data_IF_764723194769
#
_entry.id   IF_764723194769
#
_cell.length_a   1.000
_cell.length_b   1.000
_cell.length_c   1.000
_cell.angle_alpha   90.00
_cell.angle_beta   90.00
_cell.angle_gamma   90.00
#
_symmetry.space_group_name_H-M   'P 1'
#
loop_
_entity.id
_entity.type
_entity.pdbx_description
1 polymer ?
#
# COMPACT_ATOMS: atom_id res chain seq x y z
N UNK A 1 -15.21 10.08 7.98
CA UNK A 1 -15.09 10.49 6.47
C UNK A 1 -13.40 10.77 6.56
N UNK A 2 -12.83 10.25 5.53
CA UNK A 2 -11.19 10.55 5.61
C UNK A 2 -11.02 11.70 4.70
N UNK A 3 -10.47 12.85 5.14
CA UNK A 3 -10.16 13.99 4.12
C UNK A 3 -9.98 13.42 2.55
N UNK A 4 -10.32 14.00 2.05
CA UNK A 4 -9.99 13.75 0.51
C UNK A 4 -9.45 15.35 -0.12
N UNK A 5 -8.40 15.35 -0.33
CA UNK A 5 -7.41 16.84 -0.83
C UNK A 5 -8.06 17.21 -1.92
N UNK A 6 -8.65 18.25 -2.50
CA UNK A 6 -9.08 18.96 -3.43
C UNK A 6 -8.32 18.75 -4.67
N UNK A 7 -8.47 18.43 -5.80
CA UNK A 7 -7.87 18.55 -7.45
C UNK A 7 -7.20 19.69 -7.40
N UNK A 8 -7.41 20.73 -7.29
CA UNK A 8 -6.40 21.62 -7.21
C UNK A 8 -5.14 22.32 -6.09
N UNK A 9 -5.17 21.36 -5.11
CA UNK A 9 -4.16 21.41 -4.07
C UNK A 9 -3.03 20.56 -4.94
N UNK A 10 -3.21 19.57 -5.96
CA UNK A 10 -2.74 18.24 -6.77
C UNK A 10 -2.23 18.72 -7.94
N UNK A 11 -2.72 19.46 -8.90
CA UNK A 11 -2.89 20.65 -9.62
C UNK A 11 -1.45 21.67 -9.63
N UNK A 12 -1.52 22.11 -8.14
CA UNK A 12 -0.69 22.77 -8.32
C UNK A 12 0.67 22.72 -7.80
N UNK A 13 1.08 21.49 -7.19
CA UNK A 13 2.11 20.38 -6.96
C UNK A 13 2.70 19.95 -8.41
N UNK A 14 2.01 20.23 -9.64
CA UNK A 14 2.45 19.66 -10.77
C UNK A 14 2.92 20.31 -11.43
N UNK A 15 3.61 20.34 -12.37
CA UNK A 15 3.91 21.22 -13.15
C UNK A 15 3.16 20.56 -14.82
N UNK A 16 2.28 20.59 -15.77
CA UNK A 16 1.95 20.22 -16.86
C UNK A 16 2.34 20.83 -18.03
N UNK A 17 2.96 20.28 -19.07
CA UNK A 17 3.14 20.95 -20.19
C UNK A 17 2.71 19.93 -21.44
N UNK A 18 2.83 20.14 -22.58
CA UNK A 18 1.92 19.56 -23.99
C UNK A 18 3.48 19.04 -24.79
N UNK A 19 3.66 17.82 -24.71
CA UNK A 19 4.93 17.48 -25.55
C UNK A 19 4.60 16.80 -26.51
N UNK A 20 4.72 16.70 -28.05
CA UNK A 20 4.37 16.11 -29.28
C UNK A 20 2.80 16.12 -29.38
N UNK A 21 1.65 16.92 -28.64
CA UNK A 21 0.64 17.07 -28.71
C UNK A 21 -0.24 16.46 -27.54
N UNK A 22 0.50 15.62 -26.24
CA UNK A 22 0.21 14.99 -25.21
C UNK A 22 0.69 16.19 -23.86
N UNK A 23 -0.17 15.45 -22.79
CA UNK A 23 -0.19 15.88 -21.19
C UNK A 23 0.87 15.08 -20.98
N UNK A 24 2.05 16.20 -20.34
CA UNK A 24 2.89 15.90 -19.31
C UNK A 24 2.94 16.52 -18.30
N UNK A 25 2.96 14.97 -17.56
CA UNK A 25 2.90 16.04 -15.65
C UNK A 25 4.50 15.42 -15.46
N UNK A 26 5.29 16.82 -14.49
CA UNK A 26 6.76 16.82 -14.30
C UNK A 26 5.77 17.56 -12.89
N UNK A 27 6.78 16.88 -12.09
CA UNK A 27 7.25 16.68 -11.11
C UNK A 27 8.86 16.51 -9.61
N UNK A 28 8.80 17.51 -8.72
CA UNK A 28 10.44 16.92 -8.32
C UNK A 28 9.70 15.76 -7.20
N UNK A 29 10.89 14.96 -7.20
CA UNK A 29 10.88 13.58 -6.32
C UNK A 29 10.13 14.10 -4.97
N UNK A 30 10.11 15.18 -4.32
CA UNK A 30 9.71 15.43 -3.10
C UNK A 30 8.40 16.24 -2.90
N UNK A 31 8.27 16.80 -4.14
CA UNK A 31 6.54 16.79 -4.08
C UNK A 31 6.05 15.58 -4.59
N UNK A 32 6.38 15.00 -5.23
CA UNK A 32 5.84 13.24 -5.35
C UNK A 32 5.13 12.42 -4.42
N UNK A 33 6.51 12.09 -3.64
CA UNK A 33 6.43 12.01 -2.23
C UNK A 33 5.51 12.68 -1.39
N UNK A 34 5.52 14.08 -1.32
CA UNK A 34 4.17 14.54 -0.98
C UNK A 34 2.80 14.54 -1.26
N UNK A 35 2.79 14.27 -2.64
CA UNK A 35 1.38 13.50 -3.18
C UNK A 35 0.92 11.91 -2.70
N UNK A 36 1.66 11.33 -2.99
CA UNK A 36 1.74 10.05 -2.47
C UNK A 36 1.12 9.84 -1.07
N UNK A 37 1.97 10.57 0.20
CA UNK A 37 1.48 10.88 1.36
C UNK A 37 0.53 11.22 1.42
N UNK A 38 -0.39 12.64 0.34
CA UNK A 38 -1.77 13.03 0.79
C UNK A 38 -2.35 12.09 0.51
N UNK A 39 -2.12 10.99 -0.81
CA UNK A 39 -3.19 9.73 -0.98
C UNK A 39 -3.55 8.67 0.16
N UNK A 40 -2.19 8.25 0.23
CA UNK A 40 -2.34 7.02 1.36
C UNK A 40 -2.52 7.43 2.95
N UNK A 41 -2.63 8.87 2.99
CA UNK A 41 -3.13 9.25 4.56
C UNK A 41 -4.82 9.24 4.61
N UNK A 42 -5.37 8.98 3.67
CA UNK A 42 -6.54 8.56 3.37
C UNK A 42 -6.68 7.19 3.74
N UNK A 43 -5.84 6.02 3.84
CA UNK A 43 -5.79 5.17 3.57
C UNK A 43 -6.59 4.58 4.93
N UNK A 44 -7.43 3.33 4.92
CA UNK A 44 -7.82 2.95 6.73
C UNK A 44 -6.91 2.03 7.11
N UNK A 45 -5.92 2.02 7.93
CA UNK A 45 -4.85 1.14 9.02
C UNK A 45 -5.61 0.71 10.31
N UNK A 46 -5.30 -0.41 9.89
CA UNK A 46 -6.28 -1.27 11.31
C UNK A 46 -5.17 -1.19 12.60
N UNK A 47 -5.10 -0.27 13.24
CA UNK A 47 -4.24 0.24 14.62
C UNK A 47 -3.80 -1.47 15.35
N UNK A 48 -4.90 -1.76 15.62
CA UNK A 48 -5.29 -2.96 16.51
C UNK A 48 -4.17 -4.08 15.70
N UNK A 49 -4.75 -4.65 14.66
CA UNK A 49 -4.15 -5.20 13.57
C UNK A 49 -2.59 -4.89 13.42
N UNK A 50 -2.14 -3.72 13.24
CA UNK A 50 -0.59 -3.41 12.55
C UNK A 50 0.23 -3.41 13.64
N UNK A 51 0.08 -2.83 14.70
CA UNK A 51 0.73 -2.92 15.77
C UNK A 51 1.32 -4.46 16.52
N UNK A 52 0.29 -5.19 16.36
CA UNK A 52 0.08 -6.47 16.31
C UNK A 52 1.08 -7.23 15.14
N UNK A 53 0.93 -6.78 13.96
CA UNK A 53 1.74 -7.52 12.98
C UNK A 53 3.22 -6.93 12.99
N UNK A 54 3.77 -6.00 13.27
CA UNK A 54 4.67 -4.70 13.11
C UNK A 54 4.91 -4.57 14.47
N UNK A 55 5.80 -5.82 15.55
CA UNK A 55 6.45 -5.66 16.76
C UNK A 55 6.98 -4.34 16.93
N UNK A 56 7.84 -4.16 15.97
CA UNK A 56 9.21 -2.91 15.81
C UNK A 56 8.20 -2.10 16.30
N UNK A 57 6.94 -1.82 15.27
CA UNK A 57 6.47 -0.32 15.52
C UNK A 57 5.33 -0.48 16.62
N UNK A 58 4.64 -1.70 17.13
CA UNK A 58 4.56 -1.67 18.33
C UNK A 58 5.12 -1.53 19.78
N UNK A 59 6.39 -1.68 19.73
CA UNK A 59 7.16 -1.71 20.64
C UNK A 59 7.24 0.55 21.14
N UNK A 60 7.96 0.68 19.75
CA UNK A 60 8.01 1.78 19.21
C UNK A 60 6.75 2.67 20.05
N UNK A 61 5.14 2.73 19.72
CA UNK A 61 4.52 3.54 19.94
C UNK A 61 4.01 2.96 21.74
N UNK A 62 4.52 2.12 22.20
CA UNK A 62 4.63 2.21 23.87
C UNK A 62 5.42 2.48 24.30
N UNK A 63 6.44 3.04 23.66
CA UNK A 63 7.60 3.39 24.28
C UNK A 63 7.13 5.36 24.22
N UNK A 64 6.61 5.46 23.24
CA UNK A 64 6.01 6.94 22.90
C UNK A 64 7.60 7.57 22.06
N UNK A 65 7.89 6.80 21.25
CA UNK A 65 8.62 7.15 20.14
C UNK A 65 8.34 7.72 18.84
N UNK A 66 7.02 6.86 18.45
CA UNK A 66 5.92 6.73 17.62
C UNK A 66 4.58 6.88 17.94
N UNK A 67 3.94 8.25 17.46
CA UNK A 67 2.63 8.41 17.92
C UNK A 67 1.58 7.29 17.16
N UNK A 68 1.78 6.47 16.30
CA UNK A 68 0.54 5.57 15.64
C UNK A 68 0.79 4.71 15.12
N UNK A 69 0.70 3.60 14.93
CA UNK A 69 0.68 2.59 13.63
C UNK A 69 0.25 3.06 12.54
N UNK A 70 -0.69 3.88 12.31
CA UNK A 70 -1.11 5.28 11.04
C UNK A 70 -0.09 6.13 10.96
N UNK A 71 0.53 6.47 11.77
CA UNK A 71 1.43 7.43 12.01
C UNK A 71 2.95 7.15 10.80
N UNK A 72 3.36 5.75 11.23
CA UNK A 72 4.43 4.96 10.69
C UNK A 72 4.08 4.88 9.42
N UNK A 73 2.80 4.35 9.15
CA UNK A 73 2.46 3.59 7.35
C UNK A 73 2.07 4.87 6.63
N UNK A 74 1.68 6.10 7.16
CA UNK A 74 1.94 7.31 5.87
C UNK A 74 2.92 7.62 6.10
N UNK A 75 4.05 7.99 6.76
CA UNK A 75 5.27 8.04 6.68
C UNK A 75 6.15 7.16 6.02
N UNK A 76 6.55 6.20 6.42
CA UNK A 76 7.48 4.78 6.35
C UNK A 76 7.26 3.54 5.43
N UNK A 77 5.75 3.34 6.11
CA UNK A 77 5.58 2.06 6.13
C UNK A 77 5.04 1.10 4.90
N UNK A 78 4.05 2.21 4.15
CA UNK A 78 3.82 1.81 3.11
C UNK A 78 5.12 1.63 1.77
N UNK A 79 6.18 2.83 1.99
CA UNK A 79 7.31 2.80 1.62
C UNK A 79 8.09 1.75 1.67
N UNK A 80 7.68 1.00 2.62
CA UNK A 80 8.68 -0.44 2.92
C UNK A 80 7.49 -1.53 2.46
N UNK A 81 6.47 -1.41 2.31
CA UNK A 81 6.21 -2.27 1.41
C UNK A 81 4.96 -3.38 3.00
N UNK A 82 4.27 -2.41 3.70
CA UNK A 82 3.82 -2.95 4.68
C UNK A 82 2.14 -2.84 4.49
N UNK A 83 1.40 -3.80 4.95
CA UNK A 83 0.38 -3.69 4.79
C UNK A 83 -0.64 -3.09 5.56
N UNK A 84 -1.28 -2.06 5.33
CA UNK A 84 -2.14 -1.47 6.46
C UNK A 84 -3.45 -1.99 7.32
N UNK A 85 -3.68 -3.23 6.72
CA UNK A 85 -4.55 -4.19 7.87
C UNK A 85 -4.35 -5.07 6.75
N UNK A 86 -5.14 -6.62 7.42
CA UNK A 86 -5.50 -7.85 6.88
C UNK A 86 -6.23 -7.51 5.79
N UNK A 87 -5.79 -7.97 4.92
CA UNK A 87 -6.63 -7.72 3.40
C UNK A 87 -6.88 -9.53 3.13
N UNK A 88 -8.19 -9.21 2.84
CA UNK A 88 -8.82 -11.07 2.42
C UNK A 88 -8.78 -11.02 1.01
N UNK A 89 -7.70 -12.44 0.85
CA UNK A 89 -8.08 -13.06 -0.91
C UNK A 89 -8.94 -13.44 -1.42
N UNK A 90 -9.30 -13.35 -2.36
CA UNK A 90 -10.20 -14.36 -3.23
C UNK A 90 -9.59 -15.12 -3.60
N UNK A 91 -9.36 -16.36 -2.93
CA UNK A 91 -8.34 -17.58 -3.45
C UNK A 91 -9.01 -17.99 -4.50
N UNK A 92 -9.46 -18.36 -5.16
CA UNK A 92 -10.08 -18.44 -6.40
C UNK A 92 -10.22 -18.00 -7.93
N UNK A 93 -10.34 -16.13 -7.74
CA UNK A 93 -10.05 -15.72 -8.47
C UNK A 93 -8.45 -14.87 -8.56
N UNK A 94 -7.60 -15.02 -7.51
CA UNK A 94 -6.22 -14.98 -7.14
C UNK A 94 -5.59 -15.99 -8.06
N UNK A 95 -5.70 -17.38 -7.77
CA UNK A 95 -5.06 -18.64 -8.51
C UNK A 95 -5.26 -18.30 -9.99
N UNK A 96 -6.47 -18.11 -9.91
CA UNK A 96 -6.81 -17.85 -11.88
C UNK A 96 -5.98 -16.43 -12.32
N UNK A 97 -6.11 -15.92 -11.53
CA UNK A 97 -4.65 -14.30 -12.24
C UNK A 97 -3.82 -14.34 -12.30
N UNK A 98 -2.78 -15.45 -11.60
CA UNK A 98 -1.89 -15.49 -10.96
C UNK A 98 -1.52 -17.21 -10.94
N UNK A 99 -1.63 -17.84 -12.37
CA UNK A 99 -0.74 -19.06 -12.25
C UNK A 99 0.39 -19.57 -11.81
N UNK A 100 1.09 -18.97 -11.26
CA UNK A 100 2.96 -18.95 -11.00
C UNK A 100 2.70 -19.64 -9.47
N UNK A 101 1.49 -18.83 -8.78
CA UNK A 101 1.11 -19.01 -7.61
C UNK A 101 0.41 -20.33 -7.51
N UNK A 102 -0.40 -20.21 -8.26
CA UNK A 102 -1.38 -21.39 -8.20
C UNK A 102 -0.48 -22.93 -8.55
N UNK A 103 0.35 -22.79 -8.72
CA UNK A 103 1.54 -23.96 -8.95
C UNK A 103 2.07 -24.42 -7.92
N UNK A 104 2.36 -23.30 -7.23
CA UNK A 104 3.32 -23.16 -5.70
C UNK A 104 2.53 -23.99 -4.68
N UNK A 105 1.31 -23.56 -4.97
CA UNK A 105 -0.12 -24.01 -3.94
C UNK A 105 -0.31 -25.58 -3.79
N UNK A 106 0.13 -25.69 -5.28
CA UNK A 106 -0.57 -26.91 -5.96
C UNK A 106 0.70 -28.16 -5.58
N UNK A 107 1.63 -27.42 -5.84
CA UNK A 107 3.28 -28.00 -5.15
C UNK A 107 3.27 -28.02 -3.61
N UNK A 108 2.43 -27.41 -3.26
CA UNK A 108 2.25 -27.82 -1.37
C UNK A 108 3.45 -26.73 -1.18
N UNK A 109 4.56 -26.01 -2.20
CA UNK A 109 5.48 -25.29 -1.21
C UNK A 109 5.23 -23.64 -0.83
N UNK A 110 3.41 -23.06 -0.92
CA UNK A 110 2.64 -22.43 -0.34
C UNK A 110 1.89 -22.46 -0.45
N UNK A 111 1.17 -22.12 1.13
CA UNK A 111 -0.27 -22.91 2.06
C UNK A 111 -1.21 -22.82 1.45
N UNK A 112 -1.34 -21.12 0.71
CA UNK A 112 -2.54 -20.75 0.14
C UNK A 112 -2.45 -19.62 -0.98
N UNK A 113 -3.48 -19.32 -1.39
CA UNK A 113 -3.65 -17.60 -2.10
C UNK A 113 -3.21 -16.52 -1.19
N UNK A 114 -3.96 -16.72 0.13
CA UNK A 114 -3.71 -16.00 1.22
C UNK A 114 -2.40 -15.59 1.52
N UNK A 115 -1.69 -16.82 1.98
CA UNK A 115 -0.05 -16.87 2.48
C UNK A 115 0.67 -16.50 1.64
N UNK A 116 0.61 -16.58 0.00
CA UNK A 116 1.15 -15.77 -1.28
C UNK A 116 0.87 -14.44 -0.68
N UNK A 117 0.14 -13.72 -0.64
CA UNK A 117 -0.61 -12.16 -1.05
C UNK A 117 0.11 -11.58 0.54
N UNK A 118 0.00 -12.11 1.50
CA UNK A 118 0.26 -11.50 3.03
C UNK A 118 1.81 -11.67 2.81
N UNK A 119 2.69 -12.10 2.47
CA UNK A 119 4.04 -12.55 2.35
C UNK A 119 4.59 -11.08 1.41
N UNK A 120 4.33 -11.65 0.59
CA UNK A 120 4.89 -11.41 -1.50
C UNK A 120 4.01 -10.72 -1.70
N UNK A 121 2.87 -11.01 -2.03
CA UNK A 121 1.87 -10.66 -3.45
C UNK A 121 1.56 -9.23 -3.29
N UNK A 122 1.72 -8.64 -1.74
CA UNK A 122 1.42 -6.77 -1.67
C UNK A 122 2.20 -6.10 -2.69
N UNK A 123 3.89 -6.52 -1.86
CA UNK A 123 5.06 -6.18 -2.37
C UNK A 123 5.10 -6.45 -4.02
N UNK A 124 4.50 -7.21 -4.52
CA UNK A 124 4.61 -7.58 -6.10
C UNK A 124 3.99 -6.94 -7.03
N UNK A 125 2.68 -5.87 -6.17
CA UNK A 125 1.58 -5.34 -6.93
C UNK A 125 0.81 -6.13 -7.10
N UNK A 126 0.24 -6.96 -6.64
CA UNK A 126 -0.72 -8.31 -6.64
C UNK A 126 -1.79 -7.81 -6.15
N UNK A 127 -3.06 -7.89 -6.93
CA UNK A 127 -4.65 -7.55 -6.46
C UNK A 127 -4.85 -8.76 -5.89
N UNK A 128 -5.63 -8.32 -4.64
CA UNK A 128 -6.06 -9.64 -3.79
C UNK A 128 -7.56 -9.90 -4.38
N UNK A 129 -8.45 -8.98 -5.35
CA UNK A 129 -9.40 -9.51 -5.42
C UNK A 129 -9.55 -8.58 -6.61
N UNK A 130 -10.77 -8.76 -7.80
CA UNK A 130 -10.46 -7.83 -8.78
C UNK A 130 -11.11 -6.35 -8.22
N UNK A 131 -10.82 -5.39 -9.01
CA UNK A 131 -11.14 -3.87 -8.72
C UNK A 131 -12.55 -3.51 -9.51
#
# INVERSE_FOLDING_TARGET
>A
MNYIPPFELIRRSVDITTERGELRVTVSYDEFIKLLKLMIAGAKVDETWYLRTYEDIGGAVKEGVLPSGRHHFVNDGYFEGRLPSALKVDEAWYLKQYPDVAECVRAGTIASAQAHFDKDGYREGRLPFPL
#
